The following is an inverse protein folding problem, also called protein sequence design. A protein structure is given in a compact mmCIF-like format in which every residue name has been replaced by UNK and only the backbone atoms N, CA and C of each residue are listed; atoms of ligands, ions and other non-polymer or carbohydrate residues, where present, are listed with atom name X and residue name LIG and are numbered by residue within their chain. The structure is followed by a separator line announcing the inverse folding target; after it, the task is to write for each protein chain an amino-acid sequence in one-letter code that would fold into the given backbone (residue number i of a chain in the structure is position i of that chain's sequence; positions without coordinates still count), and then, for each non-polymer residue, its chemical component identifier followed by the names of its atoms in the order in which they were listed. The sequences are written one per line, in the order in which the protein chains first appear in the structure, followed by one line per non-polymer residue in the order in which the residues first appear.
data_IF_717979663964
#
_entry.id   IF_717979663964
#
_cell.length_a   1.000
_cell.length_b   1.000
_cell.length_c   1.000
_cell.angle_alpha   90.00
_cell.angle_beta   90.00
_cell.angle_gamma   90.00
#
_symmetry.space_group_name_H-M   'P 1'
#
loop_
_entity.id
_entity.type
_entity.pdbx_description
1 polymer ?
#
# COMPACT_ATOMS: atom_id res chain seq x y z
N UNK A 1 -2.96 -6.37 -19.73
CA UNK A 1 -2.53 -5.66 -18.41
C UNK A 1 -2.94 -4.67 -18.11
N UNK A 2 -2.60 -3.73 -16.79
CA UNK A 2 -3.27 -2.39 -16.40
C UNK A 2 -2.03 -1.23 -16.68
N UNK A 3 -2.37 0.07 -17.47
CA UNK A 3 -1.29 1.10 -17.64
C UNK A 3 -1.46 2.09 -16.48
N UNK A 4 -0.67 1.55 -15.21
CA UNK A 4 -1.25 1.84 -13.93
C UNK A 4 0.35 2.16 -13.45
N UNK A 5 1.38 1.50 -13.61
CA UNK A 5 2.49 1.11 -13.24
C UNK A 5 3.48 2.35 -13.09
N UNK A 6 4.34 2.48 -12.59
CA UNK A 6 5.31 3.24 -12.11
C UNK A 6 6.92 3.09 -11.76
N UNK A 7 7.97 3.22 -11.83
CA UNK A 7 9.07 3.15 -10.72
C UNK A 7 9.27 3.75 -9.81
N UNK A 8 9.83 3.45 -8.71
CA UNK A 8 10.12 4.56 -7.76
C UNK A 8 11.86 4.73 -7.49
N UNK A 9 12.31 5.72 -7.04
CA UNK A 9 13.51 6.02 -6.22
C UNK A 9 13.65 6.38 -5.02
N UNK A 10 14.42 6.65 -4.19
CA UNK A 10 14.70 7.11 -2.48
C UNK A 10 14.73 8.90 -2.92
N UNK A 11 14.19 9.77 -2.37
CA UNK A 11 14.32 11.06 -2.45
C UNK A 11 14.67 11.58 -1.38
N UNK A 12 15.01 12.50 -0.48
CA UNK A 12 15.17 12.86 0.85
C UNK A 12 14.47 14.32 0.35
N UNK A 13 13.84 14.15 1.42
CA UNK A 13 13.03 15.60 1.67
C UNK A 13 13.29 15.94 2.91
N UNK A 14 14.43 17.04 3.36
CA UNK A 14 14.78 17.18 4.67
C UNK A 14 15.37 16.06 5.47
N UNK A 15 14.98 16.19 6.39
CA UNK A 15 15.35 14.72 7.34
C UNK A 15 14.76 13.03 6.88
N UNK A 16 13.48 13.46 6.07
CA UNK A 16 12.94 12.17 5.66
C UNK A 16 13.47 11.92 4.06
N UNK A 17 13.46 10.59 4.23
CA UNK A 17 13.40 9.79 2.75
C UNK A 17 11.93 9.57 2.23
N UNK A 18 11.87 10.14 0.92
CA UNK A 18 10.53 9.92 0.39
C UNK A 18 10.14 8.76 -0.60
N UNK A 19 10.31 7.98 -0.84
CA UNK A 19 9.58 6.81 -2.06
C UNK A 19 9.11 8.32 -3.01
N UNK A 20 9.36 8.25 -4.03
CA UNK A 20 9.00 9.07 -5.24
C UNK A 20 9.07 8.36 -6.21
N UNK A 21 7.59 8.54 -7.11
CA UNK A 21 7.57 7.52 -7.89
C UNK A 21 8.34 8.23 -10.11
N UNK A 22 8.95 7.52 -10.49
CA UNK A 22 9.35 8.34 -11.58
C UNK A 22 8.71 7.69 -12.80
N UNK A 23 8.81 7.93 -14.30
CA UNK A 23 8.32 7.11 -15.29
C UNK A 23 9.59 6.34 -15.35
N UNK A 24 9.30 5.67 -16.63
CA UNK A 24 10.52 4.55 -17.20
C UNK A 24 12.16 5.25 -17.82
N UNK A 25 11.76 6.81 -17.61
CA UNK A 25 13.05 7.51 -18.30
C UNK A 25 13.52 8.21 -16.83
N UNK A 26 13.08 7.88 -16.03
CA UNK A 26 14.00 8.33 -14.82
C UNK A 26 12.79 9.50 -14.21
N UNK A 27 12.31 10.65 -15.33
CA UNK A 27 11.74 11.60 -14.66
C UNK A 27 10.41 11.86 -13.83
N UNK A 28 10.07 12.46 -13.14
CA UNK A 28 9.00 12.11 -12.16
C UNK A 28 7.84 11.57 -12.46
N UNK A 29 6.74 10.79 -11.85
CA UNK A 29 5.55 10.60 -11.81
C UNK A 29 4.64 11.08 -11.42
N UNK A 30 3.11 11.63 -12.05
CA UNK A 30 2.19 12.02 -10.86
C UNK A 30 1.21 10.83 -10.24
N UNK A 31 0.48 11.00 -9.23
CA UNK A 31 -0.31 9.51 -8.80
C UNK A 31 -1.52 10.17 -9.45
N UNK A 32 -2.00 11.55 -10.29
CA UNK A 32 -3.31 11.49 -10.88
C UNK A 32 -3.38 11.77 -12.35
N UNK A 33 -1.85 11.73 -12.80
CA UNK A 33 -2.07 11.94 -14.43
C UNK A 33 -1.49 10.44 -14.91
N UNK A 34 -2.54 10.44 -15.70
CA UNK A 34 -2.09 8.48 -16.21
C UNK A 34 -1.04 9.08 -17.78
N UNK A 35 -0.88 10.00 -18.12
CA UNK A 35 0.43 9.98 -19.17
C UNK A 35 1.77 9.96 -18.43
N UNK A 36 1.93 10.09 -17.25
CA UNK A 36 3.04 9.80 -16.58
C UNK A 36 2.86 8.02 -16.10
N UNK A 37 2.52 7.42 -16.82
CA UNK A 37 2.58 6.05 -15.95
C UNK A 37 2.50 5.05 -17.03
N UNK A 38 3.30 4.19 -17.15
CA UNK A 38 2.97 2.92 -17.81
C UNK A 38 2.53 0.87 -17.78
N UNK A 39 2.61 0.67 -18.57
CA UNK A 39 2.42 -0.95 -18.30
C UNK A 39 3.72 -1.96 -17.23
N UNK A 40 3.03 -2.74 -17.18
CA UNK A 40 4.08 -3.85 -16.09
C UNK A 40 5.58 -4.17 -16.82
N UNK A 41 5.17 -4.50 -17.54
CA UNK A 41 6.56 -4.74 -18.80
C UNK A 41 7.57 -3.93 -18.98
N UNK A 42 7.05 -2.84 -19.04
CA UNK A 42 8.27 -1.61 -19.82
C UNK A 42 8.55 -1.26 -17.83
N UNK A 43 8.15 -0.72 -16.90
CA UNK A 43 7.88 -0.71 -15.55
C UNK A 43 9.45 -1.75 -15.41
N UNK A 44 9.01 -3.01 -15.33
CA UNK A 44 10.03 -4.24 -14.93
C UNK A 44 11.06 -3.97 -15.56
N UNK A 45 11.36 -4.08 -17.00
CA UNK A 45 12.39 -3.79 -18.03
C UNK A 45 13.09 -2.97 -17.60
N UNK A 46 12.67 -1.43 -17.46
CA UNK A 46 13.47 -0.47 -17.78
C UNK A 46 13.99 -0.21 -16.14
N UNK A 47 13.50 -0.49 -15.06
CA UNK A 47 13.74 -0.65 -13.66
C UNK A 47 14.33 0.89 -13.03
N UNK A 48 13.36 1.92 -13.83
CA UNK A 48 14.03 3.44 -12.90
C UNK A 48 13.84 3.57 -11.47
N UNK A 49 15.11 3.02 -11.23
CA UNK A 49 14.94 3.44 -9.17
C UNK A 49 15.48 2.11 -8.73
N UNK A 50 14.87 1.63 -7.94
CA UNK A 50 15.01 0.62 -6.75
C UNK A 50 14.14 -0.36 -6.76
N UNK A 51 12.97 -0.16 -7.35
CA UNK A 51 11.65 -0.89 -7.79
C UNK A 51 10.24 -0.31 -7.84
N UNK A 52 9.17 -0.81 -8.23
CA UNK A 52 8.03 -0.88 -8.73
C UNK A 52 7.10 -0.04 -7.93
N UNK A 53 5.60 0.43 -8.57
CA UNK A 53 4.73 0.60 -7.65
C UNK A 53 3.42 0.75 -8.90
N UNK A 54 2.48 1.10 -8.01
CA UNK A 54 1.11 1.05 -9.18
C UNK A 54 0.13 1.96 -8.02
N UNK A 55 -0.40 2.89 -9.58
CA UNK A 55 -1.26 3.81 -8.87
C UNK A 55 -2.94 3.90 -8.85
N UNK A 56 -3.13 3.81 -7.72
CA UNK A 56 -4.94 3.13 -6.99
C UNK A 56 -5.51 4.45 -7.88
N UNK A 57 -6.49 3.62 -8.21
CA UNK A 57 -8.27 4.03 -8.71
C UNK A 57 -8.39 2.93 -9.59
N UNK A 58 -9.57 2.98 -10.12
CA UNK A 58 -10.28 1.97 -10.99
C UNK A 58 -10.49 0.91 -10.16
N UNK A 59 -11.46 0.73 -9.01
CA UNK A 59 -11.46 -0.22 -8.02
C UNK A 59 -10.53 -0.80 -7.45
N UNK A 60 -8.72 -0.66 -7.50
CA UNK A 60 -7.70 -1.11 -6.77
C UNK A 60 -7.76 -0.24 -5.74
N UNK A 61 -7.53 -0.74 -4.30
CA UNK A 61 -7.35 -0.29 -3.23
C UNK A 61 -6.02 -1.40 -2.70
N UNK A 62 -5.47 -0.02 -1.44
CA UNK A 62 -4.44 -0.46 -0.62
C UNK A 62 -4.98 0.08 1.03
N UNK A 63 -4.28 -1.05 1.64
CA UNK A 63 -4.46 -0.62 3.17
C UNK A 63 -2.91 -0.70 3.70
N UNK A 64 -2.11 0.88 3.86
CA UNK A 64 -0.67 0.64 4.33
C UNK A 64 -0.42 0.69 5.57
N UNK A 65 0.25 -0.79 6.17
CA UNK A 65 0.16 -1.08 7.69
C UNK A 65 1.64 -0.74 8.02
N UNK A 66 2.00 0.51 8.07
CA UNK A 66 3.16 1.11 8.79
C UNK A 66 4.06 0.77 9.93
N UNK A 67 5.25 0.21 10.11
CA UNK A 67 5.96 -0.30 10.90
C UNK A 67 5.68 -1.09 11.81
N UNK A 68 4.63 -2.12 11.65
CA UNK A 68 3.76 -2.79 11.82
C UNK A 68 4.35 -4.07 12.79
N UNK A 69 5.76 -4.19 13.08
CA UNK A 69 6.44 -4.40 13.59
C UNK A 69 7.38 -4.75 15.06
N UNK A 70 7.67 -5.02 16.29
CA UNK A 70 8.18 -4.44 17.27
C UNK A 70 9.56 -4.49 16.99
N UNK A 71 10.51 -4.44 17.82
CA UNK A 71 11.82 -4.09 18.11
C UNK A 71 12.40 -5.62 18.27
N UNK A 72 11.72 -6.55 18.51
CA UNK A 72 11.48 -8.02 18.77
C UNK A 72 11.11 -8.45 17.53
N UNK A 73 10.88 -7.86 16.45
CA UNK A 73 9.99 -8.67 15.42
C UNK A 73 8.86 -9.84 15.62
N UNK A 74 8.16 -9.01 16.06
CA UNK A 74 6.37 -9.41 16.69
C UNK A 74 5.87 -8.43 15.53
N UNK A 75 5.01 -8.83 14.86
CA UNK A 75 3.25 -7.92 14.38
C UNK A 75 2.68 -7.85 15.44
N UNK A 76 2.18 -6.58 15.56
CA UNK A 76 1.40 -5.93 16.43
C UNK A 76 -0.44 -6.68 16.42
N UNK A 77 -1.52 -6.29 17.21
CA UNK A 77 -2.17 -7.04 17.40
C UNK A 77 -3.03 -5.98 16.05
N UNK A 78 -3.33 -5.02 16.19
CA UNK A 78 -3.88 -4.38 14.99
C UNK A 78 -3.32 -4.96 13.84
N UNK A 79 -2.72 -5.20 13.35
CA UNK A 79 -2.12 -5.53 12.18
C UNK A 79 -2.29 -7.20 12.38
N UNK A 80 -2.27 -8.01 13.27
CA UNK A 80 -2.70 -9.67 12.96
C UNK A 80 -4.53 -9.08 13.05
N UNK A 81 -5.33 -8.78 13.66
CA UNK A 81 -6.67 -8.26 13.05
C UNK A 81 -7.09 -7.74 12.22
N UNK A 82 -6.08 -6.45 11.86
CA UNK A 82 -6.50 -6.19 10.05
C UNK A 82 -6.44 -7.40 8.92
N UNK A 83 -4.82 -8.28 9.55
CA UNK A 83 -4.80 -9.24 8.32
C UNK A 83 -5.99 -10.41 8.74
N UNK A 84 -6.42 -10.93 9.88
CA UNK A 84 -7.72 -11.63 9.60
C UNK A 84 -8.67 -11.35 8.99
N UNK A 85 -9.68 -9.66 9.04
CA UNK A 85 -10.37 -9.49 8.95
C UNK A 85 -10.16 -9.03 7.28
N UNK A 86 -9.05 -8.92 6.75
CA UNK A 86 -8.67 -9.05 5.39
C UNK A 86 -9.55 -9.72 4.36
N UNK A 87 -9.13 -11.20 5.12
CA UNK A 87 -9.44 -12.49 4.36
C UNK A 87 -8.86 -12.84 3.64
N UNK A 88 -9.19 -13.53 2.21
CA UNK A 88 -8.15 -14.51 1.26
C UNK A 88 -7.69 -12.78 0.60
N UNK A 89 -7.07 -12.27 0.81
CA UNK A 89 -6.13 -11.30 -0.15
C UNK A 89 -5.04 -11.19 -0.51
N UNK A 90 -3.81 -10.02 -1.40
CA UNK A 90 -2.71 -10.50 -1.55
C UNK A 90 -2.36 -9.56 -0.32
N UNK A 91 -1.66 -9.82 -0.01
CA UNK A 91 -0.53 -8.91 1.40
C UNK A 91 0.87 -8.80 0.83
N UNK A 92 1.62 -8.34 1.05
CA UNK A 92 2.78 -8.75 1.14
C UNK A 92 4.11 -7.08 1.94
N UNK A 93 5.16 -7.51 2.20
CA UNK A 93 5.52 -7.00 2.94
C UNK A 93 6.37 -5.80 1.96
N UNK A 94 6.38 -4.49 3.20
CA UNK A 94 6.69 -3.19 2.51
C UNK A 94 7.91 -3.23 2.00
N UNK A 95 8.76 -2.02 1.44
CA UNK A 95 10.02 -2.24 0.96
C UNK A 95 11.25 -1.89 2.25
N UNK A 96 10.40 -1.56 3.30
CA UNK A 96 11.35 -1.32 4.27
C UNK A 96 11.47 -2.63 5.39
N UNK A 97 10.60 -3.52 4.96
CA UNK A 97 11.03 -4.73 5.70
C UNK A 97 9.57 -5.04 7.16
N UNK A 98 9.73 -4.08 7.68
CA UNK A 98 8.94 -3.48 9.02
C UNK A 98 7.64 -3.03 8.74
N UNK A 99 6.57 -3.05 7.43
CA UNK A 99 5.81 -2.55 7.37
C UNK A 99 4.77 -3.69 6.64
N UNK A 100 3.46 -3.40 6.07
CA UNK A 100 2.71 -4.62 5.07
C UNK A 100 2.09 -3.65 4.35
N UNK A 101 1.59 -4.38 3.25
CA UNK A 101 0.51 -3.52 1.91
C UNK A 101 -0.79 -4.59 2.30
N UNK A 102 -1.83 -4.12 2.54
CA UNK A 102 -3.06 -5.45 1.76
C UNK A 102 -3.63 -4.88 1.18
N UNK A 103 -3.66 -5.66 0.00
CA UNK A 103 -4.18 -5.22 -1.60
C UNK A 103 -5.30 -5.91 -1.20
N UNK A 104 -6.40 -4.86 -2.12
CA UNK A 104 -7.96 -5.20 -2.82
C UNK A 104 -8.15 -4.64 -3.95
N UNK A 105 -10.01 -4.91 -3.85
CA UNK A 105 -10.67 -4.19 -4.56
C UNK A 105 -12.13 -3.07 -4.02
N UNK A 106 -11.84 -1.93 -3.71
CA UNK A 106 -12.53 -1.17 -2.78
C UNK A 106 -12.99 0.11 -4.20
N UNK A 107 -14.53 0.41 -4.20
CA UNK A 107 -14.96 2.02 -4.80
C UNK A 107 -14.20 3.21 -4.03
N UNK A 108 -13.98 3.94 -5.06
CA UNK A 108 -13.38 5.66 -5.11
C UNK A 108 -13.73 5.83 -3.77
N UNK A 109 -12.84 6.37 -2.94
CA UNK A 109 -13.05 6.86 -1.97
C UNK A 109 -12.16 8.43 -1.10
N UNK A 110 -12.36 8.40 -0.14
CA UNK A 110 -11.10 10.03 0.55
C UNK A 110 -10.20 8.72 1.34
N UNK A 111 -8.68 8.66 0.96
CA UNK A 111 -7.52 8.14 1.47
C UNK A 111 -7.97 8.83 3.35
N UNK A 112 -7.83 8.34 4.05
CA UNK A 112 -7.47 8.04 5.50
C UNK A 112 -6.30 7.65 6.20
N UNK A 113 -6.17 8.55 7.07
CA UNK A 113 -4.62 8.33 7.69
C UNK A 113 -4.91 7.95 9.37
N UNK A 114 -4.70 7.51 9.91
CA UNK A 114 -4.82 6.52 10.86
C UNK A 114 -3.54 6.79 12.14
N UNK A 115 -3.86 7.24 12.97
CA UNK A 115 -2.29 7.62 13.95
C UNK A 115 -2.61 7.64 15.41
N UNK A 116 -3.36 6.98 16.32
CA UNK A 116 -3.40 6.58 17.02
C UNK A 116 -3.14 5.57 17.80
N UNK A 117 -1.63 5.55 18.42
CA UNK A 117 -1.55 4.06 18.48
C UNK A 117 -0.67 2.70 17.34
N UNK A 118 -1.58 3.78 15.73
CA UNK A 118 -1.17 2.82 15.08
C UNK A 118 -1.06 3.56 13.92
N UNK A 119 -0.43 2.89 13.12
CA UNK A 119 0.09 3.80 11.91
C UNK A 119 -0.53 2.99 10.44
N UNK A 120 -1.71 3.47 10.06
CA UNK A 120 -2.61 2.78 9.08
C UNK A 120 -3.05 4.02 8.11
N UNK A 121 -2.68 4.08 7.03
CA UNK A 121 -3.09 4.49 5.70
C UNK A 121 -3.86 3.62 4.87
N UNK A 122 -5.21 4.30 4.07
CA UNK A 122 -5.77 3.84 3.31
C UNK A 122 -5.97 4.22 2.03
N UNK A 123 -6.02 3.42 1.23
CA UNK A 123 -6.53 4.43 -0.27
C UNK A 123 -6.89 3.81 -1.04
N UNK A 124 -8.14 4.09 -2.03
CA UNK A 124 -8.44 3.47 -3.23
C UNK A 124 -8.34 4.39 -4.51
N UNK A 125 -7.83 5.36 -4.87
CA UNK A 125 -7.48 6.17 -5.39
C UNK A 125 -6.20 7.70 -4.71
N UNK A 126 -5.66 7.95 -6.22
CA UNK A 126 -5.09 9.58 -5.88
C UNK A 126 -3.69 9.08 -5.04
N UNK A 127 -3.13 7.99 -5.02
CA UNK A 127 -2.00 7.49 -4.43
C UNK A 127 -1.28 6.74 -5.13
N UNK A 128 -0.05 6.39 -5.26
CA UNK A 128 0.52 5.23 -5.55
C UNK A 128 0.91 4.60 -4.51
N UNK A 129 1.05 2.89 -4.72
CA UNK A 129 1.30 2.21 -3.15
C UNK A 129 2.58 1.58 -4.33
N UNK A 130 4.02 1.58 -3.36
CA UNK A 130 5.25 0.60 -3.98
C UNK A 130 5.00 -0.92 -3.75
N UNK A 131 5.67 -1.63 -4.93
CA UNK A 131 4.96 -2.87 -4.99
C UNK A 131 6.40 -3.82 -5.00
N UNK A 132 6.81 -5.12 -3.84
CA UNK A 132 7.94 -5.49 -4.18
C UNK A 132 7.13 -7.17 -4.21
N UNK A 133 6.06 -7.78 -4.35
CA UNK A 133 5.74 -8.86 -4.69
C UNK A 133 6.32 -9.83 -4.07
N UNK A 134 6.86 -9.34 -2.69
CA UNK A 134 7.13 -10.59 -1.48
C UNK A 134 5.92 -10.61 -0.77
N UNK A 135 5.10 -11.71 -0.73
CA UNK A 135 4.06 -12.20 -0.31
C UNK A 135 4.48 -12.52 1.15
N UNK A 136 3.32 -11.75 2.46
CA UNK A 136 3.81 -12.02 3.65
C UNK A 136 3.24 -13.64 3.85
N UNK A 137 4.06 -14.66 4.13
CA UNK A 137 3.78 -15.89 4.38
C UNK A 137 3.46 -16.62 3.58
N UNK A 138 1.68 -17.44 3.36
CA UNK A 138 1.32 -17.86 2.58
C UNK A 138 0.12 -17.04 1.75
N UNK A 139 0.47 -15.69 2.14
CA UNK A 139 -0.68 -14.66 1.13
C UNK A 139 -1.12 -15.12 -0.32
N UNK A 140 -1.96 -15.53 -1.01
CA UNK A 140 -2.35 -15.81 -2.43
C UNK A 140 -2.30 -14.63 -3.05
N UNK A 141 -1.89 -14.92 -4.19
CA UNK A 141 -2.09 -13.93 -5.49
C UNK A 141 -3.68 -13.48 -5.93
N UNK A 142 -4.04 -13.28 -5.47
CA UNK A 142 -5.67 -12.87 -5.88
C UNK A 142 -6.03 -11.19 -5.07
N UNK A 143 -6.57 -10.59 -5.59
CA UNK A 143 -7.75 -9.29 -4.86
C UNK A 143 -9.06 -10.09 -4.65
N UNK A 144 -9.08 -9.46 -2.84
CA UNK A 144 -10.75 -9.52 -2.73
C UNK A 144 -11.26 -8.40 -2.52
N UNK A 145 -12.62 -8.51 -2.10
CA UNK A 145 -13.48 -6.97 -1.66
C UNK A 145 -13.25 -6.35 -0.32
N UNK A 146 -11.97 -5.47 -0.33
CA UNK A 146 -12.01 -5.25 1.01
C UNK A 146 -12.20 -3.94 1.82
N UNK A 147 -13.60 -3.62 0.97
CA UNK A 147 -14.29 -2.59 1.62
C UNK A 147 -14.63 -2.35 2.80
N UNK A 148 -15.15 -3.90 3.76
CA UNK A 148 -14.93 -3.94 5.03
C UNK A 148 -13.74 -2.58 5.70
N UNK A 149 -13.02 -3.33 5.41
CA UNK A 149 -11.54 -2.63 6.18
C UNK A 149 -11.52 -1.01 5.51
N UNK A 150 -12.15 -0.69 4.59
CA UNK A 150 -12.00 0.72 4.53
C UNK A 150 -13.10 1.41 5.05
N UNK A 151 -14.15 1.23 5.77
CA UNK A 151 -15.38 1.49 6.44
C UNK A 151 -14.61 1.44 7.48
N UNK A 152 -13.64 0.40 7.98
CA UNK A 152 -13.50 0.16 9.65
C UNK A 152 -12.08 1.46 9.96
N UNK A 153 -11.53 2.05 8.48
CA UNK A 153 -10.84 2.67 8.78
C UNK A 153 -11.45 4.10 8.46
N UNK A 154 -12.56 4.73 7.91
CA UNK A 154 -13.14 6.12 8.44
C UNK A 154 -14.43 6.25 9.05
N UNK A 155 -14.75 5.58 9.77
CA UNK A 155 -15.49 5.36 11.10
C UNK A 155 -14.51 5.60 12.24
N UNK A 156 -13.13 5.60 12.15
CA UNK A 156 -12.26 5.54 13.64
C UNK A 156 -12.81 3.90 14.49
N UNK A 157 -13.44 3.22 13.88
CA UNK A 157 -14.14 2.00 14.71
C UNK A 157 -12.76 0.92 15.30
N UNK A 158 -11.55 1.14 14.70
CA UNK A 158 -10.30 0.69 14.79
C UNK A 158 -10.43 0.80 16.72
N UNK A 159 -10.33 2.31 17.05
CA UNK A 159 -10.21 2.52 18.34
C UNK A 159 -10.88 1.84 19.37
N UNK A 160 -12.79 1.09 18.64
CA UNK A 160 -13.13 0.38 19.22
C UNK A 160 -13.23 -1.13 19.77
N UNK A 161 -13.25 -1.32 18.77
CA UNK A 161 -12.68 -2.83 17.95
C UNK A 161 -11.23 -3.51 18.73
N UNK A 162 -10.60 -2.12 19.48
CA UNK A 162 -9.10 -2.37 19.47
C UNK A 162 -8.95 -2.44 21.52
N UNK A 163 -10.04 -1.49 21.87
CA UNK A 163 -9.34 -1.20 23.28
C UNK A 163 -11.01 -1.98 23.73
N UNK A 164 -11.71 -2.82 23.24
CA UNK A 164 -13.14 -3.57 23.84
C UNK A 164 -12.09 -4.63 24.85
N UNK A 165 -11.14 -5.07 25.02
CA UNK A 165 -10.26 -6.48 25.67
C UNK A 165 -9.58 -5.68 27.04
#
# INVERSE_FOLDING_TARGET
MQTRWVNWRPMRRGDTVTKMPVQPDGTPASSTDPATWTDYETAEQLHAGVGMGFVLGGGFACLDLDHCYDARNHLADWAKKLIMLAGDTFIEISPSGDGLHIWGLCEPRKGIKLRDGMNIEAYSQGRYITVTGKPYKTSKRKLADITVLMNLAEHDAFGRLFNDM
#
